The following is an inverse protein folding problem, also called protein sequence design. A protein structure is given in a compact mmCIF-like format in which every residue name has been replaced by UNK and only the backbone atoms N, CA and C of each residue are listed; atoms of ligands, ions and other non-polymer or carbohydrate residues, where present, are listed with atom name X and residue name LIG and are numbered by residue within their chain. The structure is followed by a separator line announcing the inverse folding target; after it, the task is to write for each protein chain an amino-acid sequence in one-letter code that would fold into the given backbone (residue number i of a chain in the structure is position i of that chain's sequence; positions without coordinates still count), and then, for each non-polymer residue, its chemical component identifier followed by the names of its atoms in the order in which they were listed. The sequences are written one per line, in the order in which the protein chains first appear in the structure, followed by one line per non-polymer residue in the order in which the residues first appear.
data_IF_545749867055
#
_entry.id   IF_545749867055
#
_cell.length_a   1.000
_cell.length_b   1.000
_cell.length_c   1.000
_cell.angle_alpha   90.00
_cell.angle_beta   90.00
_cell.angle_gamma   90.00
#
_symmetry.space_group_name_H-M   'P 1'
#
loop_
_entity.id
_entity.type
_entity.pdbx_description
1 polymer ?
#
# COMPACT_ATOMS: atom_id res chain seq x y z
N UNK A 1 0.10 -12.83 2.30
CA UNK A 1 -1.24 -12.07 1.55
C UNK A 1 -2.01 -13.44 2.33
N UNK A 2 -2.09 -14.34 2.60
CA UNK A 2 -3.06 -15.55 3.34
C UNK A 2 -3.08 -15.48 4.69
N UNK A 3 -2.20 -14.98 5.62
CA UNK A 3 -2.16 -14.82 7.46
C UNK A 3 -2.91 -13.41 7.02
N UNK A 4 -3.35 -12.22 6.27
CA UNK A 4 -3.78 -11.09 6.46
C UNK A 4 -4.63 -10.64 6.16
N UNK A 5 -5.37 -12.03 5.09
CA UNK A 5 -6.84 -12.42 4.91
C UNK A 5 -7.47 -12.64 5.82
N UNK A 6 -7.03 -13.64 7.03
CA UNK A 6 -6.96 -14.15 8.07
C UNK A 6 -7.45 -13.40 8.69
N UNK A 7 -6.68 -12.56 9.03
CA UNK A 7 -6.97 -11.50 10.23
C UNK A 7 -7.69 -10.46 10.27
N UNK A 8 -7.84 -9.97 8.74
CA UNK A 8 -8.70 -8.87 8.03
C UNK A 8 -9.75 -9.35 8.67
N UNK A 9 -10.30 -10.78 8.41
CA UNK A 9 -12.01 -11.58 8.56
C UNK A 9 -12.19 -11.42 10.04
N UNK A 10 -11.10 -11.62 10.83
CA UNK A 10 -11.56 -11.65 12.37
C UNK A 10 -11.22 -10.54 12.99
N UNK A 11 -10.56 -8.66 12.30
CA UNK A 11 -10.73 -7.58 13.11
C UNK A 11 -11.83 -7.38 12.17
N UNK A 12 -12.35 -7.42 11.30
CA UNK A 12 -13.79 -6.70 10.57
C UNK A 12 -14.84 -6.37 11.46
N UNK A 13 -15.31 -5.26 11.87
CA UNK A 13 -16.72 -5.23 12.73
C UNK A 13 -17.55 -6.00 12.28
N UNK A 14 -18.73 -5.98 13.22
CA UNK A 14 -20.23 -6.64 13.45
C UNK A 14 -20.77 -5.75 12.04
N UNK A 15 -21.85 -6.41 11.45
CA UNK A 15 -22.21 -5.71 9.91
C UNK A 15 -23.10 -4.86 10.44
N UNK A 16 -23.30 -4.37 11.55
CA UNK A 16 -24.38 -3.36 12.46
C UNK A 16 -23.58 -2.09 13.26
N UNK A 17 -22.02 -2.44 12.83
CA UNK A 17 -21.20 -1.48 13.22
C UNK A 17 -21.49 -0.24 12.33
N UNK A 18 -21.64 0.76 12.78
CA UNK A 18 -21.11 2.12 12.06
C UNK A 18 -20.27 2.90 11.83
N UNK A 19 -19.22 1.71 12.57
CA UNK A 19 -17.53 2.53 12.83
C UNK A 19 -17.14 2.63 11.58
N UNK A 20 -16.35 3.10 10.94
CA UNK A 20 -15.23 3.27 9.48
C UNK A 20 -14.49 2.09 9.74
N UNK A 21 -14.53 1.45 8.98
CA UNK A 21 -13.08 0.53 8.90
C UNK A 21 -12.37 0.21 7.79
N UNK A 22 -10.92 0.41 8.08
CA UNK A 22 -9.98 0.50 6.80
C UNK A 22 -9.06 -0.83 7.01
N UNK A 23 -8.61 -1.09 5.61
CA UNK A 23 -7.58 -2.20 5.48
C UNK A 23 -6.92 -1.56 4.47
N UNK A 24 -5.30 -1.89 4.25
CA UNK A 24 -4.53 -1.82 3.35
C UNK A 24 -3.46 -3.02 3.39
N UNK A 25 -3.09 -3.59 2.45
CA UNK A 25 -2.47 -4.78 1.94
C UNK A 25 -0.85 -3.92 0.82
N UNK A 26 -0.38 -4.20 1.22
CA UNK A 26 0.64 -3.93 0.79
C UNK A 26 1.96 -4.61 0.10
N UNK A 27 2.36 -4.45 -1.21
CA UNK A 27 3.74 -5.55 -1.78
C UNK A 27 4.57 -4.88 -2.37
N UNK A 28 5.39 -5.47 -1.94
CA UNK A 28 6.98 -4.00 -2.78
C UNK A 28 7.62 -4.69 -4.28
N UNK A 29 6.08 -5.49 -5.01
CA UNK A 29 6.80 -5.89 -6.38
C UNK A 29 7.42 -7.19 -6.05
N UNK A 30 7.26 -7.33 -4.80
CA UNK A 30 7.34 -9.29 -4.76
C UNK A 30 6.87 -10.41 -5.41
N UNK A 31 5.77 -10.19 -4.87
CA UNK A 31 4.40 -10.92 -5.80
C UNK A 31 4.07 -11.50 -7.20
N UNK A 32 4.04 -12.44 -7.52
CA UNK A 32 4.21 -12.90 -8.96
C UNK A 32 2.66 -12.50 -9.70
N UNK A 33 2.54 -12.74 -10.81
CA UNK A 33 1.39 -12.56 -11.54
C UNK A 33 0.07 -13.61 -10.81
N UNK A 34 0.60 -14.29 -10.74
CA UNK A 34 -0.46 -15.70 -9.78
C UNK A 34 -0.36 -15.12 -8.58
N UNK A 35 0.09 -14.64 -7.51
CA UNK A 35 0.00 -14.62 -6.35
C UNK A 35 -0.91 -12.97 -6.40
N UNK A 36 -1.09 -12.22 -7.40
CA UNK A 36 -1.64 -10.78 -7.39
C UNK A 36 -3.09 -11.32 -7.80
N UNK A 37 -3.40 -11.77 -9.02
CA UNK A 37 -4.42 -12.30 -9.16
C UNK A 37 -5.20 -13.37 -7.80
N UNK A 38 -4.50 -14.14 -7.04
CA UNK A 38 -4.61 -14.75 -5.90
C UNK A 38 -5.35 -13.56 -5.04
N UNK A 39 -4.26 -12.57 -5.04
CA UNK A 39 -4.60 -11.57 -3.81
C UNK A 39 -6.10 -10.68 -4.05
N UNK A 40 -5.95 -10.45 -5.51
CA UNK A 40 -7.21 -9.96 -6.29
C UNK A 40 -8.79 -10.71 -5.18
N UNK A 41 -8.67 -11.68 -5.64
CA UNK A 41 -9.62 -12.82 -5.57
C UNK A 41 -9.95 -12.93 -4.02
N UNK A 42 -9.04 -12.93 -3.21
CA UNK A 42 -9.05 -12.84 -1.59
C UNK A 42 -9.60 -11.42 -1.10
N UNK A 43 -9.17 -10.12 -1.70
CA UNK A 43 -9.15 -8.87 -1.35
C UNK A 43 -10.54 -8.33 -1.52
N UNK A 44 -11.28 -8.99 -2.98
CA UNK A 44 -11.77 -8.19 -3.73
C UNK A 44 -11.59 -6.95 -4.35
N UNK A 45 -10.76 -6.84 -4.66
CA UNK A 45 -10.38 -5.41 -4.99
C UNK A 45 -8.81 -5.40 -5.71
N UNK A 46 -8.99 -4.41 -6.74
CA UNK A 46 -7.93 -4.27 -7.57
C UNK A 46 -6.71 -3.75 -7.29
N UNK A 47 -5.39 -4.49 -7.19
CA UNK A 47 -3.87 -3.60 -7.25
C UNK A 47 -4.05 -2.23 -7.92
N UNK A 48 -3.43 -1.31 -6.74
CA UNK A 48 -2.80 0.37 -7.40
C UNK A 48 -1.57 0.30 -7.43
N UNK A 49 -1.06 0.60 -8.50
CA UNK A 49 0.76 0.56 -8.48
C UNK A 49 0.89 2.48 -8.49
N UNK A 50 1.74 2.60 -7.15
CA UNK A 50 2.13 3.38 -6.30
C UNK A 50 3.91 3.57 -6.98
N UNK A 51 3.98 4.87 -7.72
CA UNK A 51 5.52 5.28 -8.10
C UNK A 51 5.97 6.23 -7.01
N UNK A 52 7.25 6.07 -6.73
CA UNK A 52 8.28 7.51 -6.38
C UNK A 52 8.94 8.02 -7.35
N UNK A 53 8.73 8.73 -8.15
CA UNK A 53 9.11 9.49 -9.05
C UNK A 53 10.14 11.04 -8.45
N UNK A 54 11.49 10.63 -8.62
CA UNK A 54 12.10 11.89 -8.36
C UNK A 54 12.34 12.29 -9.80
N UNK A 55 12.11 13.60 -10.01
CA UNK A 55 12.01 14.24 -11.48
C UNK A 55 11.26 13.29 -12.97
N UNK A 56 12.49 12.96 -13.36
CA UNK A 56 12.23 11.72 -14.75
C UNK A 56 12.50 10.27 -14.08
N UNK A 57 13.42 9.95 -12.82
CA UNK A 57 13.37 8.43 -12.72
C UNK A 57 12.91 8.34 -11.57
N UNK A 58 12.03 6.60 -11.51
CA UNK A 58 11.23 5.87 -11.13
C UNK A 58 12.09 5.18 -9.94
N UNK A 59 12.00 5.48 -8.61
CA UNK A 59 13.20 5.20 -7.12
C UNK A 59 12.46 4.36 -6.75
N UNK A 60 11.39 3.87 -6.88
CA UNK A 60 10.26 2.86 -6.30
C UNK A 60 9.01 2.54 -6.75
N UNK A 61 8.58 2.05 -7.01
CA UNK A 61 6.75 1.16 -6.66
C UNK A 61 6.80 0.40 -5.88
N UNK A 62 5.56 0.49 -5.71
CA UNK A 62 4.91 -0.78 -4.92
C UNK A 62 3.41 -0.74 -5.19
N UNK A 63 2.58 -1.95 -4.88
CA UNK A 63 1.36 -2.67 -5.26
C UNK A 63 0.65 -2.28 -3.88
N UNK A 64 -0.71 -1.53 -3.66
CA UNK A 64 -1.52 -1.53 -2.88
C UNK A 64 -2.79 -1.93 -3.18
N UNK A 65 -3.79 -2.84 -2.24
CA UNK A 65 -4.62 -3.23 -1.77
C UNK A 65 -5.83 -2.41 -0.94
N UNK A 66 -6.64 -1.82 -0.99
CA UNK A 66 -7.32 -1.22 0.18
C UNK A 66 -8.28 -0.44 -0.17
N UNK A 67 -9.21 -0.32 1.12
CA UNK A 67 -10.73 0.01 0.98
C UNK A 67 -10.68 1.36 1.35
N UNK A 68 -9.50 2.19 1.54
CA UNK A 68 -9.34 3.25 1.95
C UNK A 68 -9.84 4.10 0.36
N UNK A 69 -10.81 5.20 0.51
CA UNK A 69 -11.34 5.89 -0.16
C UNK A 69 -9.99 7.06 -1.44
N UNK A 70 -10.19 7.03 -2.40
CA UNK A 70 -9.26 8.42 -3.07
C UNK A 70 -7.87 7.42 -4.32
N UNK A 71 -7.64 6.24 -3.24
CA UNK A 71 -6.35 5.62 -3.79
C UNK A 71 -6.28 4.96 -5.16
N UNK A 72 -7.51 4.91 -6.00
CA UNK A 72 -8.05 4.64 -7.66
C UNK A 72 -7.92 5.62 -8.52
N UNK A 73 -7.25 6.97 -8.00
CA UNK A 73 -7.09 8.02 -9.16
C UNK A 73 -5.38 7.72 -8.93
N UNK A 74 -4.60 7.31 -8.94
CA UNK A 74 -3.31 7.42 -8.97
C UNK A 74 -2.78 6.06 -10.12
N UNK A 75 -3.31 5.90 -10.48
CA UNK A 75 -2.93 4.62 -11.66
C UNK A 75 -2.29 5.03 -12.48
N UNK A 76 -0.77 4.35 -12.26
CA UNK A 76 0.92 4.61 -13.10
C UNK A 76 1.04 3.54 -13.61
N UNK A 77 0.74 2.57 -15.05
CA UNK A 77 0.84 1.38 -15.40
C UNK A 77 2.86 1.31 -15.26
N UNK A 78 3.27 0.72 -14.95
CA UNK A 78 4.95 0.42 -15.09
C UNK A 78 5.12 -0.38 -16.19
N UNK A 79 5.97 0.08 -17.29
CA UNK A 79 6.21 -0.87 -18.39
C UNK A 79 6.72 -1.97 -17.85
N UNK A 80 7.18 -3.08 -18.53
CA UNK A 80 7.48 -4.42 -18.12
C UNK A 80 8.89 -4.24 -17.62
N UNK A 81 9.83 -3.47 -18.37
CA UNK A 81 11.28 -2.81 -18.46
C UNK A 81 11.68 -2.44 -17.06
N UNK A 82 10.63 -1.03 -16.36
CA UNK A 82 10.65 -0.67 -15.44
C UNK A 82 10.27 -1.38 -13.80
N UNK A 83 9.34 -2.57 -14.53
CA UNK A 83 9.24 -3.39 -13.25
C UNK A 83 10.57 -4.52 -13.48
N UNK A 84 11.30 -5.31 -13.84
CA UNK A 84 11.99 -5.75 -13.61
C UNK A 84 13.23 -5.15 -13.31
N UNK A 85 13.09 -4.07 -13.31
CA UNK A 85 14.55 -2.81 -12.79
C UNK A 85 14.28 -2.90 -11.47
N UNK A 86 13.14 -2.51 -11.23
CA UNK A 86 12.81 -2.56 -9.31
C UNK A 86 12.61 -3.56 -9.05
N UNK A 87 11.95 -4.54 -8.81
CA UNK A 87 12.09 -6.36 -8.48
C UNK A 87 13.44 -6.45 -8.62
N UNK A 88 14.74 -6.43 -9.85
CA UNK A 88 15.94 -6.98 -9.14
C UNK A 88 16.74 -5.42 -8.39
N UNK A 89 16.38 -4.66 -7.92
CA UNK A 89 17.10 -3.52 -7.03
C UNK A 89 16.13 -4.25 -5.61
N UNK A 90 14.61 -4.40 -5.49
CA UNK A 90 14.38 -4.69 -4.36
C UNK A 90 14.86 -6.42 -3.93
N UNK A 91 15.15 -6.96 -4.34
CA UNK A 91 16.10 -8.44 -4.08
C UNK A 91 17.03 -8.09 -3.77
N UNK A 92 17.87 -6.96 -4.37
CA UNK A 92 19.27 -6.38 -4.07
C UNK A 92 19.43 -5.99 -2.59
N UNK A 93 18.02 -4.86 -2.93
CA UNK A 93 17.88 -4.23 -1.01
C UNK A 93 17.15 -5.18 0.04
N UNK A 94 16.28 -6.11 -0.35
CA UNK A 94 15.57 -7.12 0.59
C UNK A 94 16.85 -7.90 1.38
N UNK A 95 18.04 -8.06 0.89
CA UNK A 95 19.39 -8.59 1.18
C UNK A 95 20.10 -7.67 2.30
N UNK A 96 19.31 -6.29 2.75
CA UNK A 96 20.03 -5.74 3.34
C UNK A 96 18.90 -5.08 4.43
N UNK A 97 19.03 -5.25 5.71
CA UNK A 97 17.79 -5.48 6.60
C UNK A 97 17.03 -4.16 6.53
N UNK A 98 15.81 -4.10 7.14
CA UNK A 98 14.66 -3.08 7.18
C UNK A 98 14.89 -1.35 6.18
N UNK A 99 14.20 -1.74 5.48
CA UNK A 99 13.60 -0.32 5.08
C UNK A 99 12.97 0.30 5.58
N UNK A 100 13.09 1.67 5.64
CA UNK A 100 12.31 2.36 6.59
C UNK A 100 10.67 2.46 5.68
N UNK A 101 9.35 2.63 6.72
CA UNK A 101 8.04 2.73 6.07
C UNK A 101 7.99 3.71 4.83
N UNK A 102 7.36 2.88 3.75
CA UNK A 102 8.10 3.94 2.43
C UNK A 102 6.98 5.20 2.53
N UNK A 103 7.54 5.91 2.17
CA UNK A 103 7.30 7.34 1.95
C UNK A 103 5.71 7.64 1.29
N UNK A 104 5.51 6.45 0.34
CA UNK A 104 4.24 6.07 -0.60
C UNK A 104 3.22 5.81 0.27
N UNK A 105 3.37 4.95 1.06
CA UNK A 105 2.41 4.31 2.02
C UNK A 105 1.80 5.70 3.25
N UNK A 106 1.90 6.47 3.05
CA UNK A 106 2.07 7.43 4.20
C UNK A 106 0.74 8.48 3.40
N UNK A 107 1.00 8.72 1.71
CA UNK A 107 -0.15 9.10 1.26
C UNK A 107 -1.13 8.53 0.95
N UNK A 108 -1.47 7.19 1.33
CA UNK A 108 -2.65 6.38 1.13
C UNK A 108 -3.07 6.95 2.38
N UNK A 109 -2.90 6.80 3.41
CA UNK A 109 -3.38 7.00 4.86
C UNK A 109 -3.97 8.40 4.64
N UNK A 110 -3.73 9.84 4.25
CA UNK A 110 -3.80 11.23 3.77
C UNK A 110 -5.65 11.06 4.24
N UNK A 111 -6.71 10.25 3.22
CA UNK A 111 -8.28 10.54 3.36
C UNK A 111 -8.45 10.30 4.92
N UNK A 112 -7.68 9.37 5.14
CA UNK A 112 -8.12 8.95 6.69
C UNK A 112 -8.18 10.38 7.74
N UNK A 113 -7.75 10.89 7.32
CA UNK A 113 -7.60 12.37 8.06
C UNK A 113 -9.31 12.60 8.32
N UNK A 114 -10.17 12.50 7.78
CA UNK A 114 -11.61 12.99 7.88
C UNK A 114 -12.44 12.28 8.46
N UNK A 115 -12.00 11.00 8.45
CA UNK A 115 -12.36 9.93 9.77
C UNK A 115 -11.82 9.30 10.87
N UNK A 116 -10.68 9.90 11.19
CA UNK A 116 -9.81 10.14 12.91
C UNK A 116 -9.35 11.46 12.99
N UNK A 117 -9.43 11.26 14.46
CA UNK A 117 -9.16 12.34 15.19
C UNK A 117 -7.18 12.63 14.84
N UNK A 118 -7.38 13.75 13.88
CA UNK A 118 -5.87 14.74 13.42
C UNK A 118 -5.11 15.13 15.02
N UNK A 119 -4.01 14.89 15.22
CA UNK A 119 -2.89 15.26 15.82
C UNK A 119 -1.82 16.14 15.39
N UNK A 120 -1.83 17.34 15.32
CA UNK A 120 -0.53 18.36 14.75
C UNK A 120 0.48 17.93 15.36
N UNK A 121 1.94 18.04 14.88
CA UNK A 121 3.09 17.54 15.62
C UNK A 121 3.66 19.15 16.06
N UNK A 122 2.93 20.07 16.14
CA UNK A 122 3.18 21.41 17.07
C UNK A 122 3.55 21.67 18.40
N UNK A 123 4.56 20.58 18.91
CA UNK A 123 4.93 21.18 20.35
C UNK A 123 5.85 21.37 20.24
N UNK A 124 6.92 22.78 19.40
CA UNK A 124 7.53 23.41 19.99
C UNK A 124 7.47 23.91 21.41
N UNK A 125 8.12 23.84 22.16
CA UNK A 125 8.35 24.36 23.57
C UNK A 125 8.78 25.71 23.28
N UNK A 126 8.13 26.95 23.54
CA UNK A 126 8.56 28.13 23.76
C UNK A 126 9.56 28.31 24.95
#
# INVERSE_FOLDING_TARGET
MFQFHRILQYARPRQDSQQPFFWIFVDNLLLTEDDQETTVRFLQTEAVTLQDVRGRVLQNAMRVWSNIPGLKSKHADLTPKEEQSLQTQVRTRSKLAAQKVDSLVKYCLLPLREYFKYFSQNSLPL
#
